data_IF_919642189707
#
_entry.id   IF_919642189707
#
_cell.length_a   1.000
_cell.length_b   1.000
_cell.length_c   1.000
_cell.angle_alpha   90.00
_cell.angle_beta   90.00
_cell.angle_gamma   90.00
#
_symmetry.space_group_name_H-M   'P 1'
#
loop_
_entity.id
_entity.type
_entity.pdbx_description
1 polymer ?
#
# COMPACT_ATOMS: atom_id res chain seq x y z
N UNK A 1 4.62 11.02 -30.68
CA UNK A 1 5.54 10.44 -29.53
C UNK A 1 6.94 9.95 -28.77
N UNK A 2 7.66 10.47 -30.22
CA UNK A 2 8.92 10.02 -29.91
C UNK A 2 9.48 10.97 -29.28
N UNK A 3 9.01 12.55 -29.24
CA UNK A 3 9.32 13.74 -28.60
C UNK A 3 8.94 13.64 -27.60
N UNK A 4 7.89 12.76 -26.97
CA UNK A 4 7.76 12.85 -25.62
C UNK A 4 8.68 12.45 -24.47
N UNK A 5 8.54 13.11 -23.33
CA UNK A 5 10.09 12.94 -22.41
C UNK A 5 9.46 12.75 -21.42
N UNK A 6 10.00 11.68 -20.80
CA UNK A 6 9.41 10.49 -19.08
C UNK A 6 9.18 11.71 -18.68
N UNK A 7 9.06 12.87 -18.19
CA UNK A 7 8.92 14.09 -17.70
C UNK A 7 7.21 14.24 -17.55
N UNK A 8 6.83 14.49 -18.92
CA UNK A 8 5.11 14.62 -19.35
C UNK A 8 4.56 13.12 -18.64
N UNK A 9 4.99 11.86 -18.33
CA UNK A 9 4.57 10.85 -18.56
C UNK A 9 4.64 10.76 -17.10
N UNK A 10 5.70 10.92 -16.05
CA UNK A 10 5.84 11.28 -14.30
C UNK A 10 4.75 11.59 -13.58
N UNK A 11 4.28 10.97 -12.48
CA UNK A 11 3.37 11.30 -11.83
C UNK A 11 4.07 11.61 -10.66
N UNK A 12 3.82 12.61 -10.00
CA UNK A 12 4.08 13.38 -8.69
C UNK A 12 4.48 12.49 -7.29
N UNK A 13 5.39 12.31 -6.78
CA UNK A 13 5.63 12.03 -5.50
C UNK A 13 4.29 12.30 -4.45
N UNK A 14 3.90 13.80 -4.83
CA UNK A 14 3.21 14.16 -3.86
C UNK A 14 1.33 13.77 -3.75
N UNK A 15 1.04 13.21 -5.08
CA UNK A 15 0.07 12.57 -5.28
C UNK A 15 -0.02 10.82 -4.63
N UNK A 16 1.37 10.38 -4.10
CA UNK A 16 1.25 9.21 -3.54
C UNK A 16 0.84 9.25 -2.21
N UNK A 17 0.20 8.78 -1.76
CA UNK A 17 -0.04 8.50 0.04
C UNK A 17 1.24 8.10 0.76
N UNK A 18 1.77 8.57 2.39
CA UNK A 18 2.80 8.29 2.54
C UNK A 18 3.07 7.77 3.87
N UNK A 19 3.85 7.38 4.43
CA UNK A 19 4.24 6.47 5.13
C UNK A 19 5.49 6.86 5.68
N UNK A 20 5.76 6.79 7.49
CA UNK A 20 7.10 6.59 7.49
C UNK A 20 7.76 5.45 8.42
N UNK A 21 9.37 5.35 7.78
CA UNK A 21 10.03 4.36 7.59
C UNK A 21 9.97 3.48 9.30
N UNK A 22 9.83 4.48 10.05
CA UNK A 22 9.87 3.57 11.48
C UNK A 22 7.90 2.69 11.86
N UNK A 23 7.58 3.38 10.76
CA UNK A 23 5.70 3.14 11.35
C UNK A 23 6.19 1.75 11.16
N UNK A 24 4.72 1.08 11.96
CA UNK A 24 4.50 -0.65 12.35
C UNK A 24 3.93 -1.39 11.22
N UNK A 25 4.14 -2.65 10.85
CA UNK A 25 3.27 -3.69 10.21
C UNK A 25 1.82 -2.97 10.30
N UNK A 26 1.51 -2.74 11.39
CA UNK A 26 -0.01 -2.54 11.49
C UNK A 26 -0.50 -0.91 11.02
N UNK A 27 0.39 -0.11 10.82
CA UNK A 27 0.41 1.37 10.21
C UNK A 27 0.43 1.45 8.74
N UNK A 28 1.17 0.45 8.63
CA UNK A 28 1.28 0.06 7.01
C UNK A 28 0.11 -0.50 6.36
N UNK A 29 -0.64 -1.27 7.02
CA UNK A 29 -1.59 -2.25 7.04
C UNK A 29 -3.04 -1.20 6.57
N UNK A 30 -3.02 -0.41 8.17
CA UNK A 30 -3.99 0.79 7.86
C UNK A 30 -4.13 1.64 6.47
N UNK A 31 -3.13 2.65 6.44
CA UNK A 31 -3.08 3.36 5.27
C UNK A 31 -3.15 2.59 3.98
N UNK A 32 -2.72 1.57 3.96
CA UNK A 32 -3.24 0.69 2.61
C UNK A 32 -4.76 0.19 2.13
N UNK A 33 -5.09 0.11 3.63
CA UNK A 33 -6.51 0.23 3.61
C UNK A 33 -7.26 1.50 3.09
N UNK A 34 -6.95 2.47 3.75
CA UNK A 34 -7.37 3.51 2.85
C UNK A 34 -7.01 4.11 1.53
N UNK A 35 -5.97 3.75 1.08
CA UNK A 35 -5.82 4.15 -0.22
C UNK A 35 -6.08 3.40 -1.24
N UNK A 36 -6.79 2.20 -0.63
CA UNK A 36 -7.22 1.02 -1.58
C UNK A 36 -8.62 1.46 -1.60
N UNK A 37 -9.19 1.65 -0.32
CA UNK A 37 -10.39 2.41 -0.42
C UNK A 37 -10.55 3.81 -1.70
N UNK A 38 -9.85 4.82 -1.08
CA UNK A 38 -9.47 6.00 -2.37
C UNK A 38 -9.62 5.54 -3.64
N UNK A 39 -8.72 4.02 -3.75
CA UNK A 39 -8.11 3.80 -5.01
C UNK A 39 -9.79 3.35 -6.03
N UNK A 40 -10.75 2.31 -5.35
CA UNK A 40 -11.91 1.93 -5.73
C UNK A 40 -12.92 2.89 -5.95
N UNK A 41 -12.74 3.89 -5.07
CA UNK A 41 -14.06 5.42 -5.07
C UNK A 41 -13.43 6.30 -6.28
N UNK A 42 -12.70 6.05 -6.73
CA UNK A 42 -11.79 6.83 -8.08
C UNK A 42 -11.69 8.49 -7.22
N UNK A 43 -11.22 8.10 -5.89
CA UNK A 43 -10.66 9.77 -5.53
C UNK A 43 -9.44 9.37 -5.76
N UNK A 44 -8.72 8.59 -6.20
CA UNK A 44 -7.05 8.71 -6.52
C UNK A 44 -6.69 7.70 -6.86
N UNK A 45 -5.90 7.46 -7.74
CA UNK A 45 -5.31 6.81 -8.56
C UNK A 45 -3.99 5.97 -7.91
N UNK A 46 -3.71 6.31 -6.69
CA UNK A 46 -2.77 5.66 -6.46
C UNK A 46 -2.50 5.16 -5.29
N UNK A 47 -2.21 4.21 -4.90
CA UNK A 47 -2.16 3.06 -3.91
C UNK A 47 -0.71 2.25 -3.45
N UNK A 48 0.02 2.77 -4.24
CA UNK A 48 1.70 2.52 -3.23
C UNK A 48 1.67 3.20 -2.01
N UNK A 49 2.06 3.16 -1.15
CA UNK A 49 2.74 3.82 -0.06
C UNK A 49 4.68 4.26 -0.47
N UNK A 50 4.63 5.78 -0.45
CA UNK A 50 5.81 5.84 -0.41
C UNK A 50 6.43 6.19 1.04
N UNK A 51 7.87 5.67 0.68
CA UNK A 51 8.29 5.59 2.22
C UNK A 51 8.98 6.57 3.01
N UNK A 52 9.16 7.41 3.66
CA UNK A 52 9.95 8.71 4.24
C UNK A 52 10.74 8.58 5.41
N UNK A 53 11.78 9.13 5.35
CA UNK A 53 12.70 8.99 6.31
C UNK A 53 12.44 10.18 7.31
N UNK A 54 13.43 10.31 8.52
CA UNK A 54 12.77 11.57 9.57
C UNK A 54 13.02 12.98 8.98
N UNK A 55 13.98 13.04 7.90
CA UNK A 55 14.22 14.15 6.96
C UNK A 55 13.36 14.52 5.75
N UNK A 56 12.12 13.62 5.91
CA UNK A 56 10.57 13.54 4.41
C UNK A 56 11.30 13.18 3.28
N UNK A 57 12.46 12.82 3.19
CA UNK A 57 13.29 12.20 1.94
C UNK A 57 12.55 10.96 1.89
N UNK A 58 12.27 10.59 0.48
CA UNK A 58 11.49 9.07 -0.26
C UNK A 58 12.75 8.05 -0.11
N UNK A 59 12.69 7.20 0.56
CA UNK A 59 13.56 6.15 0.67
C UNK A 59 13.13 4.76 0.22
N UNK A 60 11.54 4.48 0.10
CA UNK A 60 11.25 3.33 -0.94
C UNK A 60 10.07 3.22 -0.74
N UNK A 61 9.33 2.28 -1.44
CA UNK A 61 8.02 2.37 -1.82
C UNK A 61 7.31 0.99 -1.18
N UNK A 62 5.89 0.77 -0.63
CA UNK A 62 5.29 -0.71 -0.56
C UNK A 62 4.05 -0.37 -1.44
N UNK A 63 4.49 -1.49 -2.01
CA UNK A 63 2.99 -1.68 -2.76
C UNK A 63 2.38 -3.26 -2.09
N UNK A 64 0.87 -3.35 -2.69
CA UNK A 64 -0.65 -4.23 -1.70
C UNK A 64 0.64 -5.66 -1.54
N UNK A 65 0.86 -5.74 -2.76
CA UNK A 65 1.88 -7.42 -3.08
C UNK A 65 2.45 -7.34 -1.99
N UNK A 66 3.43 -6.53 -1.49
CA UNK A 66 4.67 -6.55 -0.34
C UNK A 66 4.20 -6.60 0.55
N UNK A 67 3.14 -5.97 0.84
CA UNK A 67 2.15 -6.01 2.43
C UNK A 67 1.70 -7.84 2.40
N UNK A 68 1.31 -8.45 1.70
CA UNK A 68 0.76 -9.76 1.80
C UNK A 68 1.73 -10.83 1.99
N UNK A 69 2.90 -10.01 0.75
CA UNK A 69 4.07 -10.95 1.03
C UNK A 69 4.84 -11.40 2.60
N UNK A 70 4.39 -9.86 3.24
CA UNK A 70 5.27 -9.42 4.32
C UNK A 70 4.53 -10.54 5.48
N UNK A 71 3.14 -10.34 5.12
CA UNK A 71 2.27 -10.74 6.51
C UNK A 71 2.51 -12.23 6.28
N UNK A 72 2.28 -13.05 4.58
CA UNK A 72 2.54 -14.39 5.01
C UNK A 72 3.63 -15.22 5.26
N UNK A 73 4.80 -14.10 5.35
CA UNK A 73 6.22 -14.85 6.31
C UNK A 73 5.91 -14.68 7.68
N UNK A 74 5.80 -13.74 8.30
CA UNK A 74 5.48 -13.29 9.34
C UNK A 74 4.02 -14.43 10.22
N UNK A 75 3.10 -14.14 9.38
CA UNK A 75 1.95 -15.32 9.93
C UNK A 75 1.69 -16.62 9.07
N UNK A 76 1.13 -17.27 9.22
CA UNK A 76 0.56 -18.60 7.87
C UNK A 76 -0.41 -17.85 7.66
N UNK A 77 -0.82 -18.42 6.09
CA UNK A 77 -2.17 -17.98 5.82
C UNK A 77 -3.92 -18.06 6.43
N UNK A 78 -3.69 -18.95 7.32
CA UNK A 78 -4.73 -18.68 8.33
C UNK A 78 -4.91 -18.11 9.05
N UNK A 79 -3.59 -17.78 9.95
CA UNK A 79 -4.23 -16.90 10.98
C UNK A 79 -3.60 -15.25 10.53
N UNK A 80 -2.94 -14.85 8.99
CA UNK A 80 -3.11 -13.85 8.53
C UNK A 80 -4.95 -13.19 9.04
N UNK A 81 -5.72 -13.79 8.26
CA UNK A 81 -7.16 -13.84 7.77
C UNK A 81 -7.50 -13.20 9.76
N UNK A 82 -7.37 -14.24 10.53
CA UNK A 82 -8.29 -13.64 11.88
C UNK A 82 -7.34 -12.79 12.44
N UNK A 83 -6.00 -12.28 12.30
CA UNK A 83 -5.55 -11.38 12.50
C UNK A 83 -5.91 -10.00 12.43
N UNK A 84 -6.22 -10.08 10.87
CA UNK A 84 -6.30 -8.84 10.03
C UNK A 84 -8.02 -8.41 10.75
N UNK A 85 -9.09 -9.33 10.75
CA UNK A 85 -10.17 -9.47 11.34
C UNK A 85 -10.74 -8.58 12.82
N UNK A 86 -9.31 -9.27 13.77
CA UNK A 86 -9.26 -8.72 15.00
C UNK A 86 -8.96 -7.25 14.88
N UNK A 87 -8.33 -6.44 14.02
CA UNK A 87 -7.78 -5.41 13.64
C UNK A 87 -8.63 -4.47 13.01
N UNK A 88 -9.57 -4.79 12.37
CA UNK A 88 -10.84 -4.38 11.52
C UNK A 88 -10.02 -4.26 10.32
N UNK A 89 -9.07 -5.00 9.62
CA UNK A 89 -8.81 -4.81 8.23
C UNK A 89 -8.93 -5.96 7.70
N UNK A 90 -10.22 -6.54 7.72
CA UNK A 90 -10.47 -7.10 6.81
C UNK A 90 -10.61 -7.15 5.34
N UNK A 91 -11.49 -5.82 5.65
CA UNK A 91 -11.53 -5.52 4.27
C UNK A 91 -10.18 -5.49 3.02
N UNK A 92 -9.46 -4.61 3.16
CA UNK A 92 -8.31 -4.82 2.61
C UNK A 92 -7.58 -6.04 2.30
N UNK A 93 -7.21 -7.33 3.58
CA UNK A 93 -7.40 -8.46 2.91
C UNK A 93 -8.29 -8.75 1.70
N UNK A 94 -9.39 -8.87 2.44
CA UNK A 94 -10.40 -9.66 1.04
C UNK A 94 -10.31 -9.03 -0.55
N UNK A 95 -9.91 -7.55 -0.49
CA UNK A 95 -10.33 -6.52 -1.60
C UNK A 95 -8.65 -6.69 -2.51
N UNK A 96 -7.86 -7.08 -1.81
CA UNK A 96 -6.99 -6.94 -2.32
C UNK A 96 -6.66 -9.09 -2.74
N UNK A 97 -6.89 -9.73 -1.78
CA UNK A 97 -7.10 -11.24 -2.16
C UNK A 97 -8.17 -11.55 -3.86
N UNK A 98 -9.46 -10.83 -3.83
CA UNK A 98 -9.98 -10.95 -4.82
C UNK A 98 -9.00 -10.05 -6.22
N UNK A 99 -8.85 -9.02 -6.13
CA UNK A 99 -7.92 -8.26 -7.02
C UNK A 99 -6.19 -9.13 -7.71
N UNK A 100 -5.61 -9.56 -6.78
CA UNK A 100 -4.73 -10.58 -7.13
C UNK A 100 -4.66 -11.81 -7.78
N UNK A 101 -6.03 -12.17 -7.37
CA UNK A 101 -6.10 -14.12 -7.44
C UNK A 101 -5.46 -14.81 -6.52
N UNK A 102 -5.44 -13.92 -5.57
CA UNK A 102 -4.40 -15.18 -4.45
C UNK A 102 -5.22 -16.46 -3.58
#
# INVERSE_FOLDING_TARGET
>A
MEKMKVRELMVSIDEFPKISDTATLFDALSEMESAQKAFLSGKSAQRILLVENEKKQVVGKISPIDLFKGLEKKYNKVNVEDTLEKFGLKYIWTSMRKEYDL
#
